data_IF_016495182436
#
_entry.id   IF_016495182436
#
_cell.length_a   1.000
_cell.length_b   1.000
_cell.length_c   1.000
_cell.angle_alpha   90.00
_cell.angle_beta   90.00
_cell.angle_gamma   90.00
#
_symmetry.space_group_name_H-M   'P 1'
#
loop_
_entity.id
_entity.type
_entity.pdbx_description
1 polymer ?
#
# COMPACT_ATOMS: atom_id res chain seq x y z
N UNK A 1 -12.08 8.53 -4.69
CA UNK A 1 -10.73 8.78 -3.62
C UNK A 1 -11.42 8.07 -2.21
N UNK A 2 -10.18 7.30 -2.19
CA UNK A 2 -10.42 6.58 -0.56
C UNK A 2 -9.58 6.83 0.43
N UNK A 3 -9.98 7.30 1.41
CA UNK A 3 -8.20 6.60 3.23
C UNK A 3 -8.50 5.47 3.13
N UNK A 4 -6.74 4.92 3.02
CA UNK A 4 -6.34 3.08 3.29
C UNK A 4 -5.70 3.15 4.56
N UNK A 5 -5.05 2.60 5.53
CA UNK A 5 -4.84 2.52 5.83
C UNK A 5 -3.48 1.42 5.79
N UNK A 6 -2.49 1.88 5.43
CA UNK A 6 -1.27 0.83 5.80
C UNK A 6 -0.31 0.16 6.98
N UNK A 7 -0.53 -0.90 7.60
CA UNK A 7 0.56 -0.54 8.79
C UNK A 7 1.18 -1.68 8.30
N UNK A 8 2.84 -1.43 9.18
CA UNK A 8 3.84 -2.16 9.18
C UNK A 8 3.99 -3.31 9.41
N UNK A 9 4.34 -4.75 8.64
CA UNK A 9 4.43 -5.90 9.08
C UNK A 9 5.15 -6.23 10.06
N UNK A 10 6.32 -5.37 10.70
CA UNK A 10 6.94 -5.85 11.41
C UNK A 10 6.44 -4.58 13.04
N UNK A 11 6.05 -3.91 13.02
CA UNK A 11 5.33 -3.17 14.31
C UNK A 11 3.84 -2.53 13.77
N UNK A 12 2.97 -2.95 14.42
CA UNK A 12 1.36 -3.02 13.76
C UNK A 12 0.89 -1.82 14.70
N UNK A 13 1.78 -1.39 15.49
CA UNK A 13 0.85 -0.24 15.77
C UNK A 13 1.52 1.03 15.03
N UNK A 14 2.25 1.29 13.89
CA UNK A 14 2.96 2.14 12.94
C UNK A 14 1.82 1.89 12.15
N UNK A 15 1.13 2.68 11.29
CA UNK A 15 0.39 2.82 10.64
C UNK A 15 0.36 4.13 9.63
N UNK A 16 0.18 4.29 8.53
CA UNK A 16 -0.14 5.45 7.44
C UNK A 16 -1.43 5.13 6.80
N UNK A 17 -2.29 6.51 6.89
CA UNK A 17 -3.01 6.61 6.11
C UNK A 17 -2.86 7.30 4.68
N UNK A 18 -3.26 6.76 3.78
CA UNK A 18 -3.15 7.26 2.21
C UNK A 18 -4.24 7.53 1.36
N UNK A 19 -4.29 8.71 0.88
CA UNK A 19 -5.16 9.08 0.36
C UNK A 19 -5.26 8.38 -1.46
N UNK A 20 -6.05 7.28 -1.77
CA UNK A 20 -5.84 6.94 -3.09
C UNK A 20 -7.07 6.81 -3.87
N UNK A 21 -7.04 6.94 -5.36
CA UNK A 21 -7.79 6.84 -6.13
C UNK A 21 -8.61 5.09 -6.36
N UNK A 22 -9.82 5.17 -6.40
CA UNK A 22 -10.74 4.28 -5.80
C UNK A 22 -9.70 3.19 -6.56
N UNK A 23 -9.55 3.08 -8.33
CA UNK A 23 -8.90 2.28 -9.18
C UNK A 23 -7.28 2.28 -8.65
N UNK A 24 -6.63 2.61 -7.58
CA UNK A 24 -5.40 2.68 -7.48
C UNK A 24 -5.44 1.71 -6.88
N UNK A 25 -6.02 0.23 -6.36
CA UNK A 25 -5.51 -0.94 -5.67
C UNK A 25 -5.76 -1.68 -5.84
N UNK A 26 -4.95 -2.82 -6.29
CA UNK A 26 -4.89 -4.30 -7.17
C UNK A 26 -4.56 -5.13 -6.40
N UNK A 27 -5.36 -6.79 -6.72
CA UNK A 27 -4.57 -7.59 -6.26
C UNK A 27 -4.08 -8.45 -7.32
N UNK A 28 -3.39 -8.91 -7.15
CA UNK A 28 -2.24 -9.88 -7.72
C UNK A 28 -2.05 -11.03 -7.96
N UNK A 29 -1.67 -12.42 -9.42
CA UNK A 29 -2.00 -13.48 -8.94
C UNK A 29 -1.03 -14.41 -7.92
N UNK A 30 -0.34 -13.09 -6.66
CA UNK A 30 0.16 -14.02 -5.61
C UNK A 30 -0.57 -13.92 -4.08
N UNK A 31 -1.50 -12.99 -4.30
CA UNK A 31 -2.71 -12.57 -3.82
C UNK A 31 -1.98 -11.39 -2.74
N UNK A 32 -0.43 -10.99 -3.23
CA UNK A 32 -0.09 -9.41 -2.95
C UNK A 32 -1.11 -8.30 -3.61
N UNK A 33 -1.10 -7.40 -2.78
CA UNK A 33 -1.94 -6.03 -3.23
C UNK A 33 -0.85 -4.67 -3.54
N UNK A 34 -1.27 -4.65 -4.83
CA UNK A 34 -0.87 -3.38 -4.97
C UNK A 34 -1.15 -1.96 -4.90
N UNK A 35 -1.00 -0.67 -4.43
CA UNK A 35 -1.41 0.86 -3.82
C UNK A 35 -0.28 1.41 -5.04
N UNK A 36 -1.50 2.42 -6.16
CA UNK A 36 -0.61 3.46 -6.73
C UNK A 36 -0.70 4.29 -6.19
N UNK A 37 0.59 4.97 -5.95
CA UNK A 37 0.82 6.19 -5.01
C UNK A 37 1.53 7.12 -5.97
N UNK A 38 0.74 8.44 -5.77
CA UNK A 38 1.99 9.46 -6.10
C UNK A 38 2.95 9.52 -5.48
N UNK A 39 4.23 10.84 -5.99
CA UNK A 39 5.36 10.72 -5.35
C UNK A 39 5.45 11.26 -3.77
N UNK A 40 4.63 12.26 -3.71
CA UNK A 40 4.67 12.72 -2.05
C UNK A 40 4.04 11.57 -1.63
N UNK A 41 3.11 11.00 -1.65
CA UNK A 41 2.57 9.81 -0.64
C UNK A 41 3.75 8.97 -0.38
N UNK A 42 4.71 8.41 -1.49
CA UNK A 42 5.94 7.57 -1.41
C UNK A 42 6.74 8.29 -0.39
N UNK A 43 7.27 9.15 -0.20
CA UNK A 43 7.70 10.21 0.30
C UNK A 43 6.94 10.00 1.41
N UNK A 44 6.23 10.35 2.07
CA UNK A 44 5.56 9.92 3.49
C UNK A 44 5.73 8.39 4.25
N UNK A 45 5.92 6.98 3.09
CA UNK A 45 5.97 6.08 3.27
C UNK A 45 7.28 6.09 3.72
N UNK A 46 8.70 6.58 2.71
CA UNK A 46 9.76 6.54 3.06
C UNK A 46 10.32 6.98 4.60
N UNK A 47 9.35 8.30 5.02
CA UNK A 47 9.87 8.56 6.77
C UNK A 47 9.40 7.96 7.45
N UNK A 48 8.26 7.19 7.16
CA UNK A 48 7.39 7.08 8.73
C UNK A 48 8.04 5.83 8.78
N UNK A 49 8.08 4.89 7.60
CA UNK A 49 9.06 3.13 7.94
C UNK A 49 9.91 2.62 7.15
N UNK A 50 11.06 2.32 7.39
CA UNK A 50 11.69 1.86 6.38
C UNK A 50 11.68 0.26 6.26
N UNK A 51 10.71 -0.20 6.82
CA UNK A 51 10.24 -1.62 6.07
C UNK A 51 8.83 -1.02 5.22
N UNK A 52 8.83 -0.15 5.31
CA UNK A 52 7.67 0.24 4.23
C UNK A 52 8.29 0.40 2.86
N UNK A 53 9.35 1.28 3.14
CA UNK A 53 10.22 1.89 2.28
C UNK A 53 10.40 0.86 0.79
N UNK A 54 10.93 -0.55 1.50
CA UNK A 54 11.36 -1.61 0.67
C UNK A 54 10.24 -2.26 -0.36
N UNK A 55 9.37 -1.68 0.38
CA UNK A 55 7.97 -2.41 -0.56
C UNK A 55 7.33 -0.98 -2.22
N UNK A 56 8.65 -0.20 -2.03
CA UNK A 56 8.14 1.00 -2.75
C UNK A 56 8.61 0.46 -4.38
N UNK A 57 8.57 0.72 -5.64
CA UNK A 57 8.57 0.28 -6.79
C UNK A 57 8.11 1.51 -7.68
N UNK A 58 9.55 1.54 -8.86
CA UNK A 58 8.57 2.70 -9.71
C UNK A 58 7.66 1.84 -10.25
N UNK A 59 6.54 2.68 -10.71
CA UNK A 59 5.15 2.25 -11.58
C UNK A 59 5.92 1.71 -13.28
N UNK A 60 5.83 0.56 -13.76
CA UNK A 60 6.69 0.01 -14.68
C UNK A 60 5.99 0.56 -16.20
N UNK A 61 4.85 0.53 -15.53
CA UNK A 61 4.30 1.91 -17.34
C UNK A 61 3.89 3.32 -17.04
N UNK A 62 4.05 3.98 -15.82
CA UNK A 62 3.88 5.73 -15.39
C UNK A 62 4.94 6.20 -14.46
N UNK A 63 5.94 6.40 -15.33
CA UNK A 63 6.85 6.91 -14.32
C UNK A 63 6.97 8.36 -12.97
N UNK A 64 5.68 8.84 -13.55
CA UNK A 64 4.98 9.70 -12.34
C UNK A 64 4.42 9.01 -11.27
N UNK A 65 4.21 7.91 -11.33
CA UNK A 65 3.51 6.58 -9.82
C UNK A 65 4.74 6.08 -9.19
N UNK A 66 4.18 5.49 -8.41
CA UNK A 66 5.08 5.03 -7.41
C UNK A 66 4.28 3.36 -7.13
N UNK A 67 4.40 2.65 -7.12
CA UNK A 67 3.55 0.72 -6.85
C UNK A 67 4.51 0.50 -5.32
N UNK A 68 3.32 0.21 -4.49
CA UNK A 68 3.66 -0.15 -3.00
C UNK A 68 3.12 -1.23 -3.22
N UNK A 69 3.94 -2.57 -2.98
CA UNK A 69 3.41 -3.78 -3.24
C UNK A 69 3.10 -4.54 -1.10
N UNK A 70 2.42 -5.12 -0.71
CA UNK A 70 2.20 -5.22 0.15
C UNK A 70 1.17 -6.55 0.41
N UNK A 71 1.17 -7.38 1.93
CA UNK A 71 0.36 -8.18 2.38
C UNK A 71 -0.83 -7.48 2.33
N UNK A 72 -2.11 -8.60 1.64
CA UNK A 72 -3.70 -7.62 2.47
C UNK A 72 -3.33 -7.70 4.02
N UNK A 73 -3.19 -8.66 4.79
CA UNK A 73 -2.98 -8.24 6.62
C UNK A 73 -2.42 -6.87 6.71
N UNK A 74 -1.70 -6.40 5.67
CA UNK A 74 -0.92 -4.91 5.91
C UNK A 74 -1.90 -3.65 5.46
N UNK A 75 -3.41 -4.03 5.28
CA UNK A 75 -4.34 -3.07 4.42
C UNK A 75 -5.81 -2.81 5.51
N UNK A 76 -5.65 -2.02 6.22
CA UNK A 76 -7.37 -1.43 6.33
C UNK A 76 -7.91 -0.84 5.30
N UNK A 77 -9.07 -1.00 4.96
CA UNK A 77 -10.11 -0.23 4.07
C UNK A 77 -11.55 0.45 4.83
N UNK A 78 -10.56 1.68 6.14
CA UNK A 78 -11.36 1.86 6.87
C UNK A 78 -12.49 1.18 7.97
N UNK A 79 -12.12 0.16 8.41
CA UNK A 79 -12.39 -0.74 9.09
C UNK A 79 -12.58 -2.09 8.43
N UNK A 80 -12.41 -2.59 7.54
CA UNK A 80 -12.70 -3.64 6.69
C UNK A 80 -11.00 -4.43 6.57
N UNK A 81 -10.47 -5.11 6.95
CA UNK A 81 -9.21 -5.47 6.36
C UNK A 81 -9.53 -6.55 5.40
N UNK A 82 -8.41 -6.24 4.45
CA UNK A 82 -8.63 -6.95 3.45
C UNK A 82 -7.85 -8.55 3.35
N UNK A 83 -9.06 -9.82 3.51
CA UNK A 83 -8.22 -10.98 3.56
C UNK A 83 -7.74 -11.62 2.12
N UNK A 84 -6.54 -12.29 2.66
CA UNK A 84 -6.06 -12.92 1.11
C UNK A 84 -7.02 -13.87 0.80
N UNK A 85 -6.93 -13.49 -0.40
CA UNK A 85 -8.14 -14.72 -1.02
C UNK A 85 -7.52 -16.20 -1.27
N UNK A 86 -8.11 -16.86 -0.39
CA UNK A 86 -8.15 -18.22 0.04
C UNK A 86 -8.74 -18.81 -1.23
N UNK A 87 -8.43 -19.22 -2.32
CA UNK A 87 -8.88 -19.74 -3.08
C UNK A 87 -9.34 -21.27 -2.53
#
# INVERSE_FOLDING_TARGET
MKTVKVVCEHNRATSIDLQVPDDSICCIQCGLIQIFLDPAQAEEVRYYCRCMESKLYPHPDDSSRITMTIDPSQLDLGGEWMTPWIG
#
